data_IF_325560437922
#
_entry.id   IF_325560437922
#
_cell.length_a   1.000
_cell.length_b   1.000
_cell.length_c   1.000
_cell.angle_alpha   90.00
_cell.angle_beta   90.00
_cell.angle_gamma   90.00
#
_symmetry.space_group_name_H-M   'P 1'
#
loop_
_entity.id
_entity.type
_entity.pdbx_description
1 polymer ?
#
# COMPACT_ATOMS: atom_id res chain seq x y z
N UNK A 1 51.32 -43.07 -26.01
CA UNK A 1 50.82 -43.32 -25.03
C UNK A 1 49.06 -42.97 -25.42
N UNK A 2 48.28 -43.90 -24.94
CA UNK A 2 46.89 -43.82 -25.66
C UNK A 2 45.89 -43.41 -24.47
N UNK A 3 45.05 -42.65 -24.63
CA UNK A 3 44.08 -42.16 -23.53
C UNK A 3 42.84 -42.83 -23.34
N UNK A 4 42.97 -44.08 -22.70
CA UNK A 4 41.60 -44.43 -22.15
C UNK A 4 42.15 -44.72 -20.70
N UNK A 5 40.60 -44.45 -19.84
CA UNK A 5 39.91 -44.74 -18.77
C UNK A 5 39.06 -45.69 -18.58
N UNK A 6 39.09 -46.92 -18.04
CA UNK A 6 38.42 -48.70 -17.82
C UNK A 6 37.30 -47.74 -17.14
N UNK A 7 36.24 -48.30 -17.19
CA UNK A 7 34.89 -48.51 -16.61
C UNK A 7 34.12 -49.59 -16.39
N UNK A 8 34.23 -50.08 -15.53
CA UNK A 8 33.15 -51.51 -15.50
C UNK A 8 33.16 -52.49 -16.54
N UNK A 9 34.55 -53.18 -16.30
CA UNK A 9 33.76 -54.72 -17.17
C UNK A 9 34.00 -55.15 -18.27
N UNK A 10 33.76 -54.53 -19.25
CA UNK A 10 34.02 -55.24 -20.74
C UNK A 10 34.42 -53.52 -21.39
N UNK A 11 35.43 -53.83 -22.58
CA UNK A 11 36.23 -53.01 -23.00
C UNK A 11 35.33 -52.07 -24.32
N UNK A 12 34.69 -51.34 -23.51
CA UNK A 12 33.59 -49.95 -24.36
C UNK A 12 34.53 -48.92 -24.76
N UNK A 13 34.70 -49.42 -25.95
CA UNK A 13 35.60 -48.09 -27.24
C UNK A 13 34.16 -47.49 -27.44
N UNK A 14 33.81 -46.00 -26.07
CA UNK A 14 33.06 -45.29 -26.97
C UNK A 14 33.57 -44.59 -27.84
N UNK A 15 33.27 -44.52 -28.89
CA UNK A 15 33.87 -43.92 -29.68
C UNK A 15 34.18 -41.98 -29.18
N UNK A 16 35.52 -41.28 -29.23
CA UNK A 16 35.17 -40.19 -29.14
C UNK A 16 34.32 -39.08 -29.44
N UNK A 17 33.80 -39.61 -30.91
CA UNK A 17 32.80 -39.17 -31.89
C UNK A 17 30.97 -38.86 -31.06
N UNK A 18 30.95 -40.05 -30.31
CA UNK A 18 30.07 -39.95 -29.82
C UNK A 18 30.04 -38.67 -28.97
N UNK A 19 31.36 -39.03 -27.65
CA UNK A 19 31.49 -38.15 -26.18
C UNK A 19 30.96 -36.31 -26.52
N UNK A 20 32.14 -36.10 -28.16
CA UNK A 20 32.04 -34.88 -29.22
C UNK A 20 30.50 -34.63 -29.18
N UNK A 21 30.08 -35.61 -30.21
CA UNK A 21 28.53 -35.34 -30.02
C UNK A 21 27.36 -34.87 -29.09
N UNK A 22 27.75 -35.60 -27.96
CA UNK A 22 27.10 -35.09 -26.56
C UNK A 22 27.42 -33.51 -26.27
N UNK A 23 28.78 -33.38 -26.05
CA UNK A 23 29.05 -32.06 -25.58
C UNK A 23 29.07 -30.99 -26.57
N UNK A 24 28.80 -31.07 -27.85
CA UNK A 24 27.92 -29.90 -28.73
C UNK A 24 26.60 -30.06 -27.85
N UNK A 25 25.41 -30.86 -28.19
CA UNK A 25 24.62 -30.64 -27.76
C UNK A 25 24.06 -30.19 -26.70
N UNK A 26 24.69 -30.78 -25.67
CA UNK A 26 24.87 -29.68 -24.77
C UNK A 26 25.16 -28.36 -24.74
N UNK A 27 26.33 -28.20 -25.33
CA UNK A 27 26.60 -26.79 -25.62
C UNK A 27 25.95 -26.01 -26.93
N UNK A 28 25.12 -26.55 -27.52
CA UNK A 28 23.74 -25.75 -28.30
C UNK A 28 22.27 -25.56 -26.94
N UNK A 29 21.82 -26.62 -26.37
CA UNK A 29 21.42 -26.42 -25.56
C UNK A 29 21.46 -25.26 -24.38
N UNK A 30 22.53 -25.18 -23.92
CA UNK A 30 23.01 -24.20 -22.92
C UNK A 30 23.09 -22.85 -23.89
N UNK A 31 23.81 -23.10 -24.73
CA UNK A 31 23.11 -21.59 -25.71
C UNK A 31 22.06 -21.29 -25.96
N UNK A 32 20.85 -21.41 -25.99
CA UNK A 32 19.77 -21.32 -26.05
C UNK A 32 19.04 -21.46 -24.92
N UNK A 33 19.31 -21.63 -23.64
CA UNK A 33 19.06 -21.15 -22.20
C UNK A 33 19.52 -19.77 -21.97
N UNK A 34 20.97 -19.34 -22.19
CA UNK A 34 21.02 -18.09 -21.35
C UNK A 34 20.48 -17.05 -22.39
N UNK A 35 20.11 -17.46 -23.55
CA UNK A 35 19.47 -16.45 -24.37
C UNK A 35 18.13 -16.24 -24.13
N UNK A 36 17.20 -17.43 -23.76
CA UNK A 36 15.82 -17.16 -23.29
C UNK A 36 16.22 -16.58 -21.86
N UNK A 37 17.09 -16.98 -20.89
CA UNK A 37 17.02 -16.17 -19.87
C UNK A 37 17.11 -14.75 -20.18
N UNK A 38 18.37 -13.98 -20.52
CA UNK A 38 18.39 -12.77 -20.71
C UNK A 38 16.70 -11.90 -21.21
N UNK A 39 16.18 -12.31 -22.18
CA UNK A 39 14.94 -12.59 -22.82
C UNK A 39 13.83 -12.41 -21.46
N UNK A 40 13.52 -13.36 -20.63
CA UNK A 40 12.79 -13.33 -19.44
C UNK A 40 13.48 -12.27 -18.68
N UNK A 41 14.60 -12.21 -18.42
CA UNK A 41 15.20 -10.83 -17.52
C UNK A 41 14.62 -9.89 -17.93
N UNK A 42 14.72 -8.88 -19.48
CA UNK A 42 14.17 -7.93 -19.73
C UNK A 42 12.78 -7.97 -19.93
N UNK A 43 12.15 -8.82 -20.11
CA UNK A 43 10.52 -9.19 -19.64
C UNK A 43 10.08 -8.50 -18.41
N UNK A 44 10.82 -9.43 -17.43
CA UNK A 44 9.96 -8.71 -16.15
C UNK A 44 10.05 -7.27 -15.75
N UNK A 45 11.81 -7.21 -15.89
CA UNK A 45 12.05 -5.45 -15.85
C UNK A 45 11.24 -4.70 -16.63
N UNK A 46 10.65 -5.10 -17.64
CA UNK A 46 9.91 -4.57 -18.37
C UNK A 46 8.13 -4.41 -17.63
N UNK A 47 8.22 -5.32 -16.80
CA UNK A 47 7.03 -5.37 -15.91
C UNK A 47 6.78 -4.81 -14.89
N UNK A 48 8.48 -4.58 -14.11
CA UNK A 48 8.58 -4.09 -13.27
C UNK A 48 8.26 -2.64 -13.35
N UNK A 49 8.63 -1.90 -14.22
CA UNK A 49 8.94 -0.39 -14.66
C UNK A 49 7.34 -0.46 -15.11
N UNK A 50 6.26 -1.07 -15.69
CA UNK A 50 4.85 -0.95 -15.89
C UNK A 50 3.77 -0.70 -14.68
N UNK A 51 4.08 -1.68 -13.54
CA UNK A 51 4.26 -1.59 -12.06
C UNK A 51 4.12 -0.24 -11.43
N UNK A 52 5.77 0.17 -11.25
CA UNK A 52 6.20 0.98 -11.04
C UNK A 52 5.30 2.48 -11.39
N UNK A 53 5.00 2.52 -12.54
CA UNK A 53 4.61 3.89 -13.17
C UNK A 53 3.39 3.93 -12.74
N UNK A 54 2.58 2.07 -12.83
CA UNK A 54 0.99 2.57 -12.08
C UNK A 54 0.95 2.87 -10.85
N UNK A 55 2.08 2.28 -10.42
CA UNK A 55 1.64 3.10 -8.30
C UNK A 55 2.10 4.01 -8.34
N UNK A 56 3.16 5.22 -9.42
CA UNK A 56 3.17 6.38 -9.46
C UNK A 56 2.10 7.10 -9.39
N UNK A 57 1.14 6.36 -10.97
CA UNK A 57 -0.06 7.11 -11.25
C UNK A 57 -0.97 7.24 -10.39
N UNK A 58 -1.12 6.12 -9.44
CA UNK A 58 -2.08 5.81 -8.73
C UNK A 58 -2.41 7.01 -7.64
N UNK A 59 -0.84 6.69 -7.08
CA UNK A 59 -0.12 7.81 -5.65
C UNK A 59 -0.40 9.14 -6.38
N UNK A 60 -0.26 9.64 -7.15
CA UNK A 60 -0.73 11.11 -8.16
C UNK A 60 -2.25 10.79 -7.69
N UNK A 61 -2.81 10.56 -8.34
CA UNK A 61 -4.20 10.24 -8.20
C UNK A 61 -4.79 10.93 -7.01
N UNK A 62 -4.50 9.81 -5.87
CA UNK A 62 -5.27 9.78 -4.83
C UNK A 62 -4.64 11.45 -4.05
N UNK A 63 -2.98 11.68 -4.13
CA UNK A 63 -3.12 13.39 -3.62
C UNK A 63 -3.45 14.58 -4.14
N UNK A 64 -3.75 14.09 -5.92
CA UNK A 64 -4.84 15.31 -6.01
C UNK A 64 -6.29 15.11 -5.98
N UNK A 65 -6.55 14.00 -5.56
CA UNK A 65 -8.41 14.37 -5.31
C UNK A 65 -8.15 14.64 -3.21
N UNK A 66 -7.58 13.78 -3.00
CA UNK A 66 -7.07 14.93 -1.38
C UNK A 66 -6.66 16.16 -1.25
N UNK A 67 -5.78 16.54 -1.91
CA UNK A 67 -5.61 18.18 -2.06
C UNK A 67 -6.92 18.82 -2.29
N UNK A 68 -7.38 18.36 -3.46
CA UNK A 68 -8.83 18.94 -3.79
C UNK A 68 -9.82 19.25 -2.75
N UNK A 69 -10.33 17.96 -2.10
CA UNK A 69 -11.39 17.81 -1.02
C UNK A 69 -10.71 18.55 0.67
N UNK A 70 -9.63 18.19 0.70
CA UNK A 70 -8.94 19.33 1.48
C UNK A 70 -9.20 20.53 1.12
N UNK A 71 -9.16 21.10 0.06
CA UNK A 71 -9.26 22.68 -0.31
C UNK A 71 -10.75 23.05 -0.39
N UNK A 72 -11.38 22.30 -0.36
CA UNK A 72 -13.00 22.27 -0.24
C UNK A 72 -13.44 22.08 1.34
N UNK A 73 -12.86 21.49 2.19
CA UNK A 73 -12.75 21.72 3.39
C UNK A 73 -13.12 22.93 3.79
N UNK A 74 -13.92 23.89 3.91
CA UNK A 74 -14.25 24.83 4.96
C UNK A 74 -13.85 24.68 6.65
N UNK A 75 -13.14 25.41 6.96
CA UNK A 75 -13.08 25.41 8.56
C UNK A 75 -14.02 26.02 9.48
N UNK A 76 -14.42 25.04 9.93
CA UNK A 76 -15.98 25.43 10.92
C UNK A 76 -15.08 25.95 12.04
N UNK A 77 -15.81 26.68 12.38
CA UNK A 77 -15.56 27.46 14.06
C UNK A 77 -16.82 26.37 15.06
N UNK A 78 -16.46 25.92 16.17
CA UNK A 78 -16.93 25.90 17.00
C UNK A 78 -17.18 26.09 18.24
N UNK A 79 -18.19 26.36 18.73
CA UNK A 79 -17.92 27.75 20.33
C UNK A 79 -18.16 26.56 21.27
N UNK A 80 -17.54 26.65 22.45
CA UNK A 80 -17.63 25.76 23.92
C UNK A 80 -19.17 25.84 24.13
N UNK A 81 -19.82 24.89 24.39
CA UNK A 81 -21.18 24.27 24.71
C UNK A 81 -22.10 24.74 23.24
N UNK A 82 -21.47 24.52 22.01
CA UNK A 82 -22.42 23.71 20.90
C UNK A 82 -22.51 22.81 20.75
N UNK A 83 -24.29 22.38 20.58
CA UNK A 83 -24.06 20.98 20.09
C UNK A 83 -23.97 20.59 18.59
N UNK A 84 -23.10 19.62 18.80
CA UNK A 84 -22.45 19.28 17.42
C UNK A 84 -22.93 17.75 17.10
N UNK A 85 -23.39 17.41 16.08
CA UNK A 85 -23.86 16.27 15.50
C UNK A 85 -22.08 15.28 15.20
N UNK A 86 -21.68 14.36 16.09
CA UNK A 86 -20.78 13.05 15.85
C UNK A 86 -21.17 12.10 14.36
N UNK A 87 -20.80 12.48 13.01
CA UNK A 87 -21.27 11.62 11.97
C UNK A 87 -20.27 10.13 11.47
N UNK A 88 -20.49 8.74 11.94
CA UNK A 88 -19.46 7.66 11.70
C UNK A 88 -19.36 7.93 10.42
N UNK A 89 -18.23 8.32 9.60
CA UNK A 89 -18.13 8.04 8.15
C UNK A 89 -17.72 6.35 8.11
N UNK A 90 -18.21 5.73 7.97
CA UNK A 90 -18.43 4.67 7.43
C UNK A 90 -16.93 4.13 6.82
N UNK A 91 -16.54 5.46 6.42
CA UNK A 91 -15.24 5.10 5.30
C UNK A 91 -13.95 5.44 6.19
N UNK A 92 -14.18 5.80 7.57
CA UNK A 92 -12.80 5.54 8.28
C UNK A 92 -11.92 6.41 7.96
N UNK A 93 -11.67 7.00 6.69
CA UNK A 93 -10.69 7.86 6.36
C UNK A 93 -10.10 9.04 6.90
N UNK A 94 -10.66 9.64 7.18
CA UNK A 94 -10.77 11.13 7.99
C UNK A 94 -10.69 11.38 9.40
N UNK A 95 -9.53 11.48 9.70
CA UNK A 95 -9.48 12.13 10.77
C UNK A 95 -9.42 13.71 11.12
N UNK A 96 -10.08 14.01 12.11
CA UNK A 96 -10.76 15.74 12.09
C UNK A 96 -9.96 15.87 13.47
N UNK A 97 -8.78 16.74 13.01
CA UNK A 97 -8.16 17.32 14.51
C UNK A 97 -9.07 18.84 15.35
N UNK A 98 -9.58 18.64 16.07
CA UNK A 98 -9.98 20.41 16.67
C UNK A 98 -8.91 20.78 17.76
N UNK A 99 -8.94 21.86 17.01
CA UNK A 99 -7.92 22.74 18.40
C UNK A 99 -8.90 24.07 18.94
N UNK A 100 -8.29 23.93 20.13
CA UNK A 100 -9.14 25.19 20.98
C UNK A 100 -7.84 26.41 20.82
N UNK A 101 -8.66 27.52 20.28
CA UNK A 101 -7.86 28.38 20.57
C UNK A 101 -7.26 28.73 21.89
N UNK A 102 -8.28 29.13 23.00
CA UNK A 102 -8.20 29.67 24.52
C UNK A 102 -7.05 28.81 25.09
N UNK A 103 -7.01 27.35 24.78
CA UNK A 103 -6.12 26.55 25.89
C UNK A 103 -5.42 26.00 24.92
N UNK A 104 -5.05 26.19 23.95
CA UNK A 104 -3.92 25.32 22.82
C UNK A 104 -3.94 24.07 22.75
N UNK A 105 -4.80 23.30 23.06
CA UNK A 105 -4.99 22.16 23.19
C UNK A 105 -5.96 21.33 22.06
N UNK A 106 -5.13 20.01 21.88
CA UNK A 106 -5.79 19.62 20.45
C UNK A 106 -6.79 18.55 20.62
N UNK A 107 -7.27 18.37 20.18
CA UNK A 107 -8.10 16.99 20.17
C UNK A 107 -8.90 16.36 18.63
N UNK A 108 -7.97 15.23 18.59
CA UNK A 108 -8.09 14.06 16.92
C UNK A 108 -8.87 13.44 17.23
N UNK A 109 -9.88 13.78 16.47
CA UNK A 109 -11.30 12.51 16.69
C UNK A 109 -11.16 11.98 14.90
N UNK A 110 -10.74 10.43 15.67
CA UNK A 110 -9.99 9.65 14.04
C UNK A 110 -11.44 8.83 13.15
N UNK A 111 -11.71 9.49 12.37
CA UNK A 111 -12.77 8.61 11.29
C UNK A 111 -14.37 9.62 11.39
N UNK A 112 -14.42 10.46 12.26
CA UNK A 112 -15.61 11.43 12.35
C UNK A 112 -15.60 12.61 12.17
N UNK A 113 -16.84 13.27 11.61
CA UNK A 113 -16.61 14.29 11.09
C UNK A 113 -18.19 14.66 12.15
N UNK A 114 -17.56 16.11 12.32
CA UNK A 114 -18.47 16.95 13.06
C UNK A 114 -19.45 17.75 12.08
N UNK A 115 -20.47 17.59 12.54
CA UNK A 115 -21.66 18.95 11.72
C UNK A 115 -21.95 19.39 12.74
N UNK A 116 -22.08 21.23 12.72
CA UNK A 116 -23.31 21.64 13.73
C UNK A 116 -24.70 21.17 13.62
N UNK A 117 -25.35 21.09 14.92
CA UNK A 117 -26.43 20.83 15.28
C UNK A 117 -27.27 21.49 14.48
N UNK A 118 -28.20 21.71 13.48
CA UNK A 118 -28.97 22.03 13.05
C UNK A 118 -30.97 21.52 13.72
N UNK A 119 -31.48 22.10 14.85
CA UNK A 119 -32.42 21.65 15.12
C UNK A 119 -33.31 21.47 14.45
N UNK A 120 -33.44 20.73 13.77
CA UNK A 120 -34.70 20.50 13.45
C UNK A 120 -35.65 19.52 13.55
N UNK A 121 -36.82 19.73 13.81
CA UNK A 121 -38.21 19.55 14.51
C UNK A 121 -38.67 17.90 14.31
N UNK A 122 -37.93 17.47 13.14
CA UNK A 122 -37.98 15.88 12.43
C UNK A 122 -37.11 15.06 13.30
N UNK A 123 -35.87 15.50 13.99
CA UNK A 123 -35.25 14.85 14.82
C UNK A 123 -35.46 14.64 15.99
N UNK A 124 -37.09 14.37 16.30
CA UNK A 124 -37.20 14.47 18.02
C UNK A 124 -37.02 13.20 18.45
N UNK A 125 -37.07 12.39 17.95
CA UNK A 125 -36.66 11.17 18.67
C UNK A 125 -35.04 10.29 18.62
N UNK A 126 -34.25 11.29 18.31
CA UNK A 126 -32.62 10.85 18.31
C UNK A 126 -32.80 10.84 19.62
N UNK A 127 -31.71 9.81 20.18
CA UNK A 127 -31.03 9.30 21.34
C UNK A 127 -30.05 10.04 21.27
N UNK A 128 -29.73 11.58 21.62
CA UNK A 128 -28.67 12.61 21.58
C UNK A 128 -27.64 12.11 22.88
N UNK A 129 -26.64 11.43 23.04
CA UNK A 129 -25.56 11.24 23.52
C UNK A 129 -25.20 12.79 24.01
N UNK A 130 -25.28 13.20 25.09
CA UNK A 130 -24.52 13.85 25.68
C UNK A 130 -23.17 13.83 26.35
N UNK A 131 -21.85 13.48 24.86
CA UNK A 131 -20.56 13.63 25.26
C UNK A 131 -20.31 14.92 25.54
N UNK A 132 -20.35 14.82 27.41
CA UNK A 132 -19.24 16.55 27.82
C UNK A 132 -17.99 16.25 27.43
N UNK A 133 -17.41 17.34 27.11
CA UNK A 133 -16.39 17.26 26.34
C UNK A 133 -15.45 17.94 28.07
N UNK A 134 -15.67 17.05 29.21
CA UNK A 134 -15.03 17.82 30.56
C UNK A 134 -13.32 17.86 30.39
N UNK A 135 -13.23 18.81 31.18
CA UNK A 135 -11.46 18.80 31.00
C UNK A 135 -11.09 18.07 31.99
N UNK A 136 -10.32 16.95 31.81
CA UNK A 136 -9.49 16.24 32.63
C UNK A 136 -8.34 16.82 33.68
N UNK A 137 -8.99 17.94 34.15
CA UNK A 137 -8.47 18.43 35.10
C UNK A 137 -8.41 18.58 36.63
N UNK A 138 -8.80 17.09 36.91
CA UNK A 138 -9.07 17.28 38.58
C UNK A 138 -9.16 15.72 39.24
N UNK A 139 -7.45 15.27 38.98
CA UNK A 139 -7.19 14.48 39.75
C UNK A 139 -6.15 14.97 40.53
N UNK A 140 -6.00 15.09 41.94
CA UNK A 140 -4.22 15.36 42.70
C UNK A 140 -3.83 13.96 42.93
N UNK A 141 -2.66 14.05 43.12
CA UNK A 141 -1.92 13.22 42.98
C UNK A 141 -1.59 11.27 43.64
#
# INVERSE_FOLDING_TARGET
MSPYRVIFGKACHLPVKIEHRAYWAVKICNFSIDQALEERKLQLNELDEIHLEAYENSKFYKEKTKKFYDSLIARKEFVVGQKVLLYNSRLGLMGVEIKSESTDKSFKVNGHCLKPFLNNPSLVDAVVEEVSLLDHASFPP
#
